data_IF_639421552521
#
_entry.id   IF_639421552521
#
_cell.length_a   1.000
_cell.length_b   1.000
_cell.length_c   1.000
_cell.angle_alpha   90.00
_cell.angle_beta   90.00
_cell.angle_gamma   90.00
#
_symmetry.space_group_name_H-M   'P 1'
#
loop_
_entity.id
_entity.type
_entity.pdbx_description
1 polymer ?
#
# COMPACT_ATOMS: atom_id res chain seq x y z
N UNK A 1 -1.13 0.30 -8.68
CA UNK A 1 -2.31 0.17 -7.59
C UNK A 1 -2.19 -0.52 -6.45
N UNK A 2 -3.30 -0.16 -5.69
CA UNK A 2 -2.97 -0.71 -3.82
C UNK A 2 -2.62 -1.94 -3.87
N UNK A 3 -3.57 -2.85 -4.75
CA UNK A 3 -3.20 -4.20 -5.00
C UNK A 3 -2.02 -4.25 -5.51
N UNK A 4 -1.33 -4.08 -6.21
CA UNK A 4 0.00 -4.50 -6.88
C UNK A 4 0.70 -3.97 -5.71
N UNK A 5 0.33 -3.01 -4.53
CA UNK A 5 1.51 -2.55 -3.86
C UNK A 5 1.30 -3.62 -2.57
N UNK A 6 0.33 -3.93 -2.62
CA UNK A 6 -0.24 -5.33 -1.34
C UNK A 6 0.65 -6.46 -1.42
N UNK A 7 0.48 -6.68 -2.61
CA UNK A 7 1.34 -7.89 -3.59
C UNK A 7 2.96 -7.83 -3.42
N UNK A 8 3.55 -6.72 -3.73
CA UNK A 8 4.78 -6.34 -3.36
C UNK A 8 5.34 -6.41 -1.88
N UNK A 9 4.61 -5.84 -1.09
CA UNK A 9 4.26 -5.37 0.49
C UNK A 9 4.82 -7.22 0.86
N UNK A 10 4.20 -8.12 0.79
CA UNK A 10 3.86 -8.96 0.99
C UNK A 10 5.05 -9.83 0.86
N UNK A 11 6.04 -9.61 -0.62
CA UNK A 11 6.47 -10.48 -1.24
C UNK A 11 8.16 -10.35 -0.92
N UNK A 12 7.90 -9.05 0.06
CA UNK A 12 9.26 -8.55 0.35
C UNK A 12 8.97 -8.75 2.43
N UNK A 13 7.96 -9.04 2.37
CA UNK A 13 7.51 -8.78 4.34
C UNK A 13 7.98 -7.29 5.04
N UNK A 14 7.35 -6.90 4.59
CA UNK A 14 7.53 -5.76 4.90
C UNK A 14 5.90 -5.15 5.61
N UNK A 15 5.83 -4.55 6.60
CA UNK A 15 4.56 -4.18 7.24
C UNK A 15 3.77 -2.92 6.38
N UNK A 16 4.40 -2.09 5.44
CA UNK A 16 4.46 -1.04 4.95
C UNK A 16 4.68 -0.75 3.42
N UNK A 17 3.89 -0.38 2.54
CA UNK A 17 4.72 0.01 1.24
C UNK A 17 4.38 1.57 0.59
N UNK A 18 5.21 2.25 -0.02
CA UNK A 18 5.21 3.59 -0.36
C UNK A 18 4.62 3.52 -2.03
N UNK A 19 4.28 3.56 -2.59
CA UNK A 19 3.96 3.81 -3.93
C UNK A 19 2.75 4.80 -5.04
N UNK A 20 3.09 5.10 -6.09
CA UNK A 20 2.44 5.95 -6.86
C UNK A 20 1.32 5.31 -7.06
N UNK A 21 0.04 5.55 -7.00
CA UNK A 21 -1.54 5.40 -7.19
C UNK A 21 -1.68 5.83 -8.87
N UNK A 22 -1.50 4.66 -9.60
CA UNK A 22 -2.22 5.49 -11.07
C UNK A 22 -3.67 6.15 -10.80
N UNK A 23 -4.23 5.99 -10.37
CA UNK A 23 -5.98 6.17 -10.44
C UNK A 23 -5.75 7.68 -9.56
N UNK A 24 -5.13 7.78 -8.51
CA UNK A 24 -5.02 9.34 -8.40
C UNK A 24 -4.23 10.41 -8.30
N UNK A 25 -3.50 9.68 -9.14
CA UNK A 25 -1.77 9.83 -9.43
C UNK A 25 -1.26 10.94 -8.51
N UNK A 26 -1.26 10.37 -7.54
CA UNK A 26 -0.39 10.77 -6.20
C UNK A 26 -0.29 9.54 -5.39
N UNK A 27 1.16 10.14 -4.47
CA UNK A 27 2.18 9.01 -3.77
C UNK A 27 1.12 8.50 -2.80
N UNK A 28 1.17 7.38 -2.39
CA UNK A 28 0.36 6.99 -1.55
C UNK A 28 0.76 5.55 -0.36
N UNK A 29 0.45 5.28 0.87
CA UNK A 29 1.15 3.81 1.83
C UNK A 29 0.41 3.27 1.85
N UNK A 30 0.26 2.31 1.57
CA UNK A 30 -0.33 0.54 1.77
C UNK A 30 0.31 0.35 3.06
N UNK A 31 -0.52 0.15 4.00
CA UNK A 31 0.33 -0.70 5.72
C UNK A 31 -0.59 -2.24 6.49
N UNK A 32 -0.40 -2.77 6.56
CA UNK A 32 -0.68 -4.20 7.14
C UNK A 32 -1.02 -3.60 8.51
N UNK A 33 -2.46 -4.01 8.69
CA UNK A 33 -3.68 -3.93 10.24
C UNK A 33 -3.46 -5.09 10.54
N UNK A 34 -3.83 -4.90 11.90
CA UNK A 34 -4.33 -6.56 12.88
C UNK A 34 -5.17 -6.92 12.03
N UNK A 35 -4.96 -8.71 12.00
CA UNK A 35 -6.21 -9.27 11.55
C UNK A 35 -6.36 -9.71 10.00
N UNK A 36 -5.21 -9.32 9.59
CA UNK A 36 -5.07 -9.39 8.09
C UNK A 36 -5.65 -8.47 6.88
N UNK A 37 -6.22 -7.18 8.08
CA UNK A 37 -6.44 -6.19 6.90
C UNK A 37 -5.41 -5.07 6.46
N UNK A 38 -5.48 -4.22 5.60
CA UNK A 38 -4.43 -3.29 5.00
C UNK A 38 -5.30 -1.68 5.00
N UNK A 39 -4.72 -1.18 5.33
CA UNK A 39 -5.13 0.27 5.30
C UNK A 39 -4.44 0.99 4.26
N UNK A 40 -4.73 2.09 3.10
CA UNK A 40 -4.15 2.90 2.53
C UNK A 40 -4.54 4.73 2.59
N UNK A 41 -3.31 5.09 2.71
CA UNK A 41 -3.05 6.69 2.82
C UNK A 41 -2.82 7.25 1.76
N UNK A 42 -3.18 8.21 1.30
CA UNK A 42 -3.06 8.85 -0.21
C UNK A 42 -2.53 10.65 0.40
N UNK A 43 -1.23 10.90 0.06
CA UNK A 43 -0.59 11.93 0.47
C UNK A 43 -0.86 12.92 -0.87
N UNK A 44 -1.16 14.32 -0.24
CA UNK A 44 -1.49 15.21 -0.63
C UNK A 44 -0.50 16.27 -0.82
#
# INVERSE_FOLDING_TARGET
TAEDAIDAMELIGHDFFLFHDLATDKASVVYKRRGWNYGVITLV
#
